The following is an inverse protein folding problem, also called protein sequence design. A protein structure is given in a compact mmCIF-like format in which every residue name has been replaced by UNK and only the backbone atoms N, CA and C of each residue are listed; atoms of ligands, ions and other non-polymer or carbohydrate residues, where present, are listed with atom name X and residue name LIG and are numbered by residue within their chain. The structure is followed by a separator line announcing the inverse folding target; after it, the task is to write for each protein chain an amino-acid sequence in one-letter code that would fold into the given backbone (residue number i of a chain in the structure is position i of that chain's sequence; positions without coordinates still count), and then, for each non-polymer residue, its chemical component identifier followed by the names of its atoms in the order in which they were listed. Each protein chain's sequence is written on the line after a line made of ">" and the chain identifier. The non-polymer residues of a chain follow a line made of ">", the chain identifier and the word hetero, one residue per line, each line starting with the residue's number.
data_IF_453033199974
#
_entry.id   IF_453033199974
#
_cell.length_a   1.000
_cell.length_b   1.000
_cell.length_c   1.000
_cell.angle_alpha   90.00
_cell.angle_beta   90.00
_cell.angle_gamma   90.00
#
_symmetry.space_group_name_H-M   'P 1'
#
loop_
_entity.id
_entity.type
_entity.pdbx_description
1 polymer ?
#
# COMPACT_ATOMS: atom_id res chain seq x y z
N UNK A 1 -28.52 14.75 35.62
CA UNK A 1 -28.31 15.70 36.49
C UNK A 1 -27.05 16.80 35.34
N UNK A 2 -27.99 18.17 34.90
CA UNK A 2 -27.37 19.11 34.63
C UNK A 2 -26.21 19.93 35.01
N UNK A 3 -25.19 20.03 34.65
CA UNK A 3 -24.17 21.61 34.17
C UNK A 3 -24.41 22.09 33.23
N UNK A 4 -24.57 23.01 32.50
CA UNK A 4 -23.69 24.09 31.88
C UNK A 4 -22.93 24.62 32.64
N UNK A 5 -21.66 25.11 31.83
CA UNK A 5 -20.78 26.47 32.40
C UNK A 5 -20.25 27.23 30.97
N UNK A 6 -20.84 28.07 30.78
CA UNK A 6 -20.67 29.03 29.55
C UNK A 6 -19.17 29.78 30.04
N UNK A 7 -18.27 29.53 29.05
CA UNK A 7 -17.38 30.82 29.03
C UNK A 7 -17.46 32.28 27.72
N UNK A 8 -17.10 33.22 28.27
CA UNK A 8 -17.35 34.77 27.55
C UNK A 8 -16.38 35.27 26.77
N UNK A 9 -17.54 35.14 25.73
CA UNK A 9 -16.30 36.54 24.85
C UNK A 9 -15.72 37.69 25.34
N UNK A 10 -14.62 37.85 24.60
CA UNK A 10 -14.12 39.34 25.24
C UNK A 10 -13.74 39.92 23.57
N UNK A 11 -14.69 41.29 23.51
CA UNK A 11 -14.35 42.12 22.87
C UNK A 11 -13.17 43.01 23.50
N UNK A 12 -12.59 43.38 22.02
CA UNK A 12 -11.42 44.21 22.25
C UNK A 12 -11.75 45.78 20.82
N UNK A 13 -11.28 46.55 21.27
CA UNK A 13 -11.90 48.09 20.44
C UNK A 13 -10.82 48.53 19.23
N UNK A 14 -11.36 48.92 18.37
CA UNK A 14 -11.19 50.22 17.94
C UNK A 14 -10.40 50.95 18.05
N UNK A 15 -9.22 51.05 17.77
CA UNK A 15 -8.06 52.75 17.08
C UNK A 15 -7.52 53.17 16.08
N UNK A 16 -8.08 53.90 15.31
CA UNK A 16 -7.58 55.03 14.58
C UNK A 16 -6.60 54.40 13.39
N UNK A 17 -6.65 55.35 12.53
CA UNK A 17 -6.61 56.09 11.69
C UNK A 17 -5.49 56.88 11.33
N UNK A 18 -5.11 56.69 9.83
CA UNK A 18 -4.01 57.53 8.75
C UNK A 18 -4.93 57.45 7.12
N UNK A 19 -5.27 58.79 7.32
CA UNK A 19 -5.63 59.49 5.86
C UNK A 19 -4.79 59.62 5.14
N UNK A 20 -3.95 58.33 4.32
CA UNK A 20 -3.21 58.59 2.92
C UNK A 20 -4.53 59.18 1.85
N UNK A 21 -4.02 60.23 1.50
CA UNK A 21 -4.29 60.80 0.14
C UNK A 21 -3.69 59.94 -1.23
N UNK A 22 -4.47 59.21 -1.90
CA UNK A 22 -4.32 58.52 -3.15
C UNK A 22 -4.24 59.34 -4.60
N UNK A 23 -2.83 59.76 -5.03
CA UNK A 23 -2.82 60.17 -5.96
C UNK A 23 -3.72 59.60 -7.26
N UNK A 24 -4.09 60.59 -7.52
CA UNK A 24 -4.73 59.71 -9.24
C UNK A 24 -4.22 60.12 -10.21
N UNK A 25 -3.53 58.52 -10.17
CA UNK A 25 -2.99 58.27 -11.46
C UNK A 25 -4.06 57.76 -12.36
N UNK A 26 -3.70 58.41 -13.91
CA UNK A 26 -4.76 57.44 -14.68
C UNK A 26 -4.34 56.22 -14.88
N UNK A 27 -5.05 55.38 -14.45
CA UNK A 27 -5.38 53.82 -14.81
C UNK A 27 -5.88 53.48 -15.75
N UNK A 28 -5.02 53.22 -16.45
CA UNK A 28 -6.25 52.25 -17.86
C UNK A 28 -6.63 50.99 -17.33
N UNK A 29 -8.49 51.19 -17.18
CA UNK A 29 -8.30 49.42 -17.08
C UNK A 29 -7.63 48.28 -17.31
N UNK A 30 -7.23 47.91 -16.83
CA UNK A 30 -6.29 46.35 -16.97
C UNK A 30 -8.04 45.36 -17.58
N UNK A 31 -8.09 45.18 -18.63
CA UNK A 31 -9.20 44.35 -18.84
C UNK A 31 -8.84 43.18 -17.31
N UNK A 32 -9.92 42.59 -16.75
CA UNK A 32 -9.36 41.18 -15.90
C UNK A 32 -9.06 40.16 -17.22
N UNK A 33 -7.80 39.75 -16.71
CA UNK A 33 -7.19 38.78 -17.51
C UNK A 33 -8.17 37.60 -17.62
N UNK A 34 -8.28 37.34 -18.50
CA UNK A 34 -9.07 35.65 -18.86
C UNK A 34 -7.86 34.67 -18.47
N UNK A 35 -7.91 34.18 -17.21
CA UNK A 35 -6.99 33.13 -16.32
C UNK A 35 -7.00 31.76 -17.58
N UNK A 36 -5.58 31.52 -17.86
CA UNK A 36 -5.69 30.85 -18.97
C UNK A 36 -6.27 29.19 -18.45
N UNK A 37 -6.92 28.54 -19.36
CA UNK A 37 -7.65 27.01 -18.62
C UNK A 37 -6.81 26.08 -18.14
N UNK A 38 -6.92 25.92 -17.30
CA UNK A 38 -5.78 24.88 -16.27
C UNK A 38 -6.28 23.12 -17.22
N UNK A 39 -5.15 22.89 -16.91
CA UNK A 39 -5.34 21.07 -17.59
C UNK A 39 -5.48 20.52 -16.15
N UNK A 40 -7.47 19.65 -16.19
CA UNK A 40 -7.78 19.28 -14.98
C UNK A 40 -7.01 17.21 -15.39
N UNK A 41 -6.54 16.98 -14.04
CA UNK A 41 -6.32 16.03 -13.97
C UNK A 41 -6.42 14.62 -12.53
N UNK A 42 -7.97 14.27 -12.81
CA UNK A 42 -8.04 13.67 -11.79
C UNK A 42 -7.54 12.27 -11.50
N UNK A 43 -7.40 11.97 -10.05
CA UNK A 43 -5.99 11.09 -9.80
C UNK A 43 -6.68 10.15 -8.56
N UNK A 44 -7.42 9.22 -8.45
CA UNK A 44 -7.85 7.96 -7.56
C UNK A 44 -6.24 7.12 -7.13
N UNK A 45 -5.74 7.37 -5.78
CA UNK A 45 -4.83 6.49 -5.36
C UNK A 45 -4.75 5.26 -4.50
N UNK A 46 -3.76 4.78 -4.67
CA UNK A 46 -4.41 3.19 -4.02
C UNK A 46 -4.56 3.73 -2.77
N UNK A 47 -5.78 3.11 -2.02
CA UNK A 47 -6.70 3.44 -0.54
C UNK A 47 -6.04 2.79 0.51
N UNK A 48 -5.32 1.26 0.05
CA UNK A 48 -5.17 0.25 1.35
C UNK A 48 -3.61 0.55 1.93
N UNK A 49 -3.26 1.92 2.09
CA UNK A 49 -2.07 2.16 2.80
C UNK A 49 -2.45 2.66 4.26
N UNK A 50 -2.11 2.55 5.15
CA UNK A 50 -2.17 3.56 6.37
C UNK A 50 -2.32 4.89 6.72
N UNK A 51 -3.42 5.19 7.34
CA UNK A 51 -4.13 6.45 7.49
C UNK A 51 -3.64 7.08 8.78
N UNK A 52 -2.15 7.83 8.35
CA UNK A 52 -1.43 7.75 9.25
C UNK A 52 -2.01 9.07 10.55
N UNK A 53 -2.44 10.35 9.74
CA UNK A 53 -2.94 11.19 10.02
C UNK A 53 -4.60 10.82 11.06
N UNK A 54 -5.10 9.82 10.43
CA UNK A 54 -6.30 9.38 10.71
C UNK A 54 -7.51 10.39 10.46
N UNK A 55 -7.19 10.93 9.06
CA UNK A 55 -8.52 12.30 8.79
C UNK A 55 -8.62 11.47 7.26
N UNK A 56 -8.62 10.53 6.92
CA UNK A 56 -8.92 9.66 5.75
C UNK A 56 -8.73 10.35 4.48
N UNK A 57 -6.90 10.48 5.18
CA UNK A 57 -6.07 11.07 3.73
C UNK A 57 -6.42 12.52 2.88
N UNK A 58 -7.03 13.47 4.21
CA UNK A 58 -7.12 14.71 3.70
C UNK A 58 -5.94 15.78 4.08
N UNK A 59 -4.99 15.61 4.76
CA UNK A 59 -4.07 16.00 4.86
C UNK A 59 -2.94 15.57 3.83
N UNK A 60 -3.07 14.22 3.47
CA UNK A 60 -2.18 13.56 2.43
C UNK A 60 -2.19 14.33 1.37
N UNK A 61 -3.65 13.70 0.90
CA UNK A 61 -4.31 14.98 -0.48
C UNK A 61 -3.93 16.03 -0.85
N UNK A 62 -4.43 17.06 0.45
CA UNK A 62 -3.90 18.10 0.27
C UNK A 62 -2.32 18.75 0.41
N UNK A 63 -1.46 17.95 0.59
CA UNK A 63 -0.15 18.44 0.80
C UNK A 63 0.37 17.65 -0.65
N UNK A 64 0.15 16.70 -1.49
CA UNK A 64 -0.21 16.26 -2.81
C UNK A 64 -0.06 17.57 -3.90
N UNK A 65 -1.05 17.63 -3.88
CA UNK A 65 -2.24 19.17 -4.87
C UNK A 65 -1.45 20.40 -4.37
N UNK A 66 -1.52 21.02 -2.86
CA UNK A 66 -0.53 21.84 -3.17
C UNK A 66 1.04 21.87 -3.28
N UNK A 67 1.85 20.78 -3.36
CA UNK A 67 3.14 21.05 -3.51
C UNK A 67 3.37 20.93 -4.97
N UNK A 68 2.36 19.98 -5.75
CA UNK A 68 2.50 19.64 -7.14
C UNK A 68 2.22 20.60 -8.22
N UNK A 69 1.15 21.74 -7.65
CA UNK A 69 0.24 22.58 -8.40
C UNK A 69 1.39 23.79 -8.18
N UNK A 70 1.96 23.69 -7.07
CA UNK A 70 3.13 24.69 -7.41
C UNK A 70 4.26 25.01 -7.48
N UNK A 71 4.38 23.44 -8.36
CA UNK A 71 5.49 23.39 -9.49
C UNK A 71 4.73 23.82 -11.19
N UNK A 72 3.70 22.72 -10.87
CA UNK A 72 2.79 22.85 -12.17
C UNK A 72 1.56 23.96 -12.00
N UNK A 73 1.91 25.42 -11.96
CA UNK A 73 0.39 26.12 -12.17
C UNK A 73 -0.67 26.52 -12.86
N UNK A 74 -0.32 25.48 -14.15
CA UNK A 74 -0.81 25.55 -15.55
C UNK A 74 -2.11 23.92 -15.13
N UNK A 75 -1.59 23.16 -14.46
CA UNK A 75 -2.70 21.85 -13.87
C UNK A 75 -2.98 21.92 -12.82
N UNK A 76 -4.62 21.76 -12.82
CA UNK A 76 -5.56 21.78 -11.67
C UNK A 76 -5.21 19.96 -11.37
N UNK A 77 -5.11 19.59 -10.33
CA UNK A 77 -5.34 18.56 -9.87
C UNK A 77 -5.68 18.27 -8.31
N UNK A 78 -6.82 17.18 -8.98
CA UNK A 78 -7.60 17.06 -7.91
C UNK A 78 -7.29 15.14 -7.46
N UNK A 79 -6.74 14.96 -6.45
CA UNK A 79 -6.51 13.77 -5.82
C UNK A 79 -7.87 13.20 -5.10
N UNK A 80 -8.22 11.79 -5.38
CA UNK A 80 -9.14 11.04 -4.98
C UNK A 80 -10.22 12.12 -4.84
N UNK A 81 -10.95 12.45 -6.05
CA UNK A 81 -12.19 13.38 -6.64
C UNK A 81 -13.12 12.16 -5.61
N UNK A 82 -14.56 13.36 -5.11
CA UNK A 82 -14.82 13.08 -4.32
C UNK A 82 -16.30 12.08 -5.11
N UNK A 83 -16.11 12.31 -6.23
CA UNK A 83 -16.84 11.04 -7.04
C UNK A 83 -16.19 9.64 -7.39
N UNK A 84 -15.03 9.42 -6.89
CA UNK A 84 -14.61 8.30 -7.35
C UNK A 84 -15.20 7.32 -5.85
N UNK A 85 -15.95 6.09 -6.36
CA UNK A 85 -16.63 5.25 -5.84
C UNK A 85 -16.35 3.80 -6.72
N UNK A 86 -15.19 3.74 -7.77
CA UNK A 86 -14.91 2.36 -8.04
C UNK A 86 -14.65 1.35 -6.90
N UNK A 87 -14.37 -0.08 -7.32
CA UNK A 87 -13.60 -0.79 -6.59
C UNK A 87 -12.06 -0.84 -7.17
N UNK A 88 -11.14 -0.56 -7.03
CA UNK A 88 -9.87 -0.53 -7.10
C UNK A 88 -9.17 -2.38 -7.51
N UNK A 89 -10.27 -3.36 -6.95
CA UNK A 89 -10.41 -4.75 -7.02
C UNK A 89 -11.27 -4.99 -8.71
N UNK A 90 -11.85 -4.30 -8.95
CA UNK A 90 -12.97 -4.56 -9.81
C UNK A 90 -12.67 -4.04 -11.53
N UNK A 91 -11.46 -4.32 -12.60
CA UNK A 91 -11.46 -3.64 -13.67
C UNK A 91 -12.20 -3.58 -14.81
N UNK A 92 -13.52 -3.77 -14.51
CA UNK A 92 -15.12 -3.27 -15.67
C UNK A 92 -15.12 -1.72 -15.04
N UNK A 93 -15.01 -1.96 -13.37
CA UNK A 93 -15.69 -0.38 -12.73
C UNK A 93 -14.25 0.55 -13.55
N UNK A 94 -13.44 -0.03 -13.01
CA UNK A 94 -12.09 1.20 -13.47
C UNK A 94 -11.69 1.88 -14.82
N UNK A 95 -11.93 0.32 -15.89
CA UNK A 95 -12.24 0.67 -17.45
C UNK A 95 -13.11 1.61 -17.91
N UNK A 96 -14.49 2.23 -17.33
CA UNK A 96 -15.58 2.73 -17.68
C UNK A 96 -14.79 4.05 -17.32
N UNK A 97 -14.31 4.51 -16.21
CA UNK A 97 -14.26 5.58 -15.83
C UNK A 97 -12.76 6.15 -16.42
N UNK A 98 -11.87 5.46 -16.63
CA UNK A 98 -10.89 5.56 -17.37
C UNK A 98 -11.57 5.87 -19.10
N UNK A 99 -12.39 5.44 -19.76
CA UNK A 99 -13.06 5.52 -20.74
C UNK A 99 -13.65 6.67 -20.87
N UNK A 100 -14.24 7.02 -19.74
CA UNK A 100 -15.05 8.42 -19.57
C UNK A 100 -16.55 8.32 -19.25
N UNK A 101 -17.00 7.04 -19.46
CA UNK A 101 -18.39 6.03 -19.36
C UNK A 101 -18.30 5.88 -17.53
N UNK A 102 -17.49 6.14 -16.31
CA UNK A 102 -17.99 5.78 -15.24
C UNK A 102 -18.30 7.39 -14.70
N UNK A 103 -19.28 7.35 -13.30
CA UNK A 103 -19.53 8.51 -12.31
C UNK A 103 -18.84 9.36 -12.64
N UNK A 104 -17.41 9.02 -12.43
CA UNK A 104 -15.90 9.29 -11.90
C UNK A 104 -15.48 9.83 -13.03
N UNK A 105 -14.71 9.94 -14.34
CA UNK A 105 -13.95 10.22 -15.22
C UNK A 105 -12.56 10.43 -14.40
N UNK A 106 -11.78 9.65 -14.65
CA UNK A 106 -10.11 10.48 -14.36
C UNK A 106 -9.47 10.05 -15.42
N UNK A 107 -8.05 10.54 -15.20
CA UNK A 107 -6.83 10.18 -16.13
C UNK A 107 -5.51 9.16 -16.07
N UNK A 108 -5.52 9.32 -14.47
CA UNK A 108 -4.67 8.24 -14.00
C UNK A 108 -5.59 7.80 -12.78
N UNK A 109 -5.12 6.48 -12.42
CA UNK A 109 -5.12 5.35 -11.21
C UNK A 109 -4.15 4.89 -11.03
N UNK A 110 -4.07 5.00 -9.52
CA UNK A 110 -2.99 3.87 -8.81
C UNK A 110 -3.39 2.45 -8.69
N UNK A 111 -3.33 1.28 -9.44
CA UNK A 111 -3.98 0.26 -9.40
C UNK A 111 -2.90 -0.78 -8.98
N UNK A 112 -3.26 -2.21 -8.00
CA UNK A 112 -2.70 -2.80 -7.82
C UNK A 112 -1.95 -3.87 -9.40
N UNK A 113 -1.21 -4.74 -9.25
CA UNK A 113 -0.54 -4.59 -10.69
C UNK A 113 -1.05 -6.16 -10.88
N UNK A 114 -1.04 -7.03 -10.21
CA UNK A 114 -2.15 -8.12 -9.99
C UNK A 114 -2.92 -8.67 -10.74
N UNK A 115 -4.08 -7.24 -11.12
CA UNK A 115 -5.22 -7.16 -12.46
C UNK A 115 -4.17 -6.08 -13.39
N UNK A 116 -3.44 -6.27 -13.59
CA UNK A 116 -3.49 -4.91 -15.07
C UNK A 116 -3.42 -5.64 -16.29
N UNK A 117 -3.20 -7.18 -16.75
CA UNK A 117 -3.37 -7.77 -17.23
C UNK A 117 -4.82 -7.64 -17.80
N UNK A 118 -5.92 -8.04 -16.91
CA UNK A 118 -7.44 -7.88 -17.01
C UNK A 118 -7.68 -6.41 -17.33
N UNK A 119 -7.03 -5.37 -16.44
CA UNK A 119 -7.28 -4.38 -17.25
C UNK A 119 -6.76 -3.66 -18.64
N UNK A 120 -5.71 -4.11 -18.88
CA UNK A 120 -4.78 -3.79 -20.02
C UNK A 120 -5.96 -4.14 -21.09
N UNK A 121 -6.93 -6.22 -20.95
CA UNK A 121 -7.40 -6.57 -22.24
C UNK A 121 -8.94 -5.27 -22.44
N UNK A 122 -9.11 -4.22 -20.91
CA UNK A 122 -10.95 -3.92 -21.46
C UNK A 122 -10.22 -2.93 -22.35
N UNK A 123 -9.01 -2.52 -23.14
CA UNK A 123 -8.96 -1.43 -23.89
C UNK A 123 -8.67 -0.05 -23.28
N UNK A 124 -9.06 0.12 -21.98
CA UNK A 124 -9.39 1.55 -21.19
C UNK A 124 -7.87 2.00 -20.82
N UNK A 125 -6.39 1.29 -20.64
CA UNK A 125 -5.43 1.53 -20.23
C UNK A 125 -4.71 1.90 -21.70
N UNK A 126 -3.52 2.90 -21.74
CA UNK A 126 -2.64 2.97 -22.72
C UNK A 126 -0.99 2.60 -22.34
N UNK A 127 -0.38 2.70 -23.02
CA UNK A 127 1.63 2.01 -22.95
C UNK A 127 1.90 3.38 -22.34
N UNK A 128 2.04 3.57 -21.08
CA UNK A 128 3.21 4.01 -19.94
C UNK A 128 4.37 4.91 -21.14
N UNK A 129 4.86 4.33 -22.20
CA UNK A 129 6.06 4.58 -23.09
C UNK A 129 7.83 4.60 -22.29
N UNK A 130 7.39 5.04 -21.29
CA UNK A 130 9.29 4.82 -20.64
C UNK A 130 8.77 5.44 -18.98
N UNK A 131 9.60 5.01 -18.34
CA UNK A 131 9.65 5.54 -16.30
C UNK A 131 10.14 6.41 -16.52
N UNK A 132 9.87 7.48 -15.49
CA UNK A 132 10.57 8.53 -15.16
C UNK A 132 12.18 8.84 -14.98
N UNK A 133 12.45 8.95 -15.42
CA UNK A 133 14.29 9.70 -14.94
C UNK A 133 14.78 9.92 -13.10
N UNK A 134 15.65 9.26 -12.95
CA UNK A 134 16.29 9.44 -11.81
C UNK A 134 16.21 8.55 -11.09
N UNK A 135 15.02 7.40 -10.85
CA UNK A 135 14.41 6.95 -9.48
C UNK A 135 15.26 5.75 -9.74
N UNK A 136 16.04 4.71 -8.85
CA UNK A 136 16.18 3.47 -9.04
C UNK A 136 15.26 2.45 -9.39
N UNK A 137 14.48 2.18 -10.27
CA UNK A 137 13.32 1.11 -10.25
C UNK A 137 13.59 -0.20 -9.80
N UNK A 138 12.60 -0.44 -8.96
CA UNK A 138 12.98 -2.07 -8.69
C UNK A 138 12.75 -2.66 -9.43
N UNK A 139 13.45 -4.22 -10.33
CA UNK A 139 13.12 -4.69 -11.15
C UNK A 139 11.70 -5.24 -11.03
N UNK A 140 11.48 -6.24 -9.76
CA UNK A 140 10.00 -6.71 -9.99
C UNK A 140 9.03 -5.67 -10.33
N UNK A 141 8.75 -4.45 -9.82
CA UNK A 141 7.97 -3.21 -10.03
C UNK A 141 7.52 -3.36 -11.79
N UNK A 142 8.89 -3.23 -12.10
CA UNK A 142 8.85 -3.02 -13.50
C UNK A 142 8.26 -4.05 -14.57
N UNK A 143 8.37 -4.99 -14.31
CA UNK A 143 8.32 -6.70 -14.27
C UNK A 143 6.62 -6.39 -14.17
N UNK A 144 6.03 -6.27 -12.89
CA UNK A 144 4.64 -6.34 -12.46
C UNK A 144 4.15 -4.91 -13.82
N UNK A 145 4.39 -4.58 -14.03
CA UNK A 145 3.84 -3.28 -14.48
C UNK A 145 4.11 -3.20 -16.34
N UNK A 146 4.81 -4.42 -16.45
CA UNK A 146 4.92 -4.74 -17.72
C UNK A 146 3.73 -5.90 -18.41
N UNK A 147 2.82 -5.76 -19.54
CA UNK A 147 1.92 -6.87 -20.03
C UNK A 147 2.78 -7.71 -21.64
N UNK A 148 3.01 -7.92 -22.24
CA UNK A 148 3.63 -8.38 -23.45
C UNK A 148 4.79 -7.63 -24.12
N UNK A 149 5.20 -7.50 -23.02
CA UNK A 149 7.11 -6.59 -23.74
C UNK A 149 6.56 -4.80 -23.23
N UNK A 150 5.26 -4.59 -23.02
CA UNK A 150 5.46 -3.25 -23.50
C UNK A 150 4.66 -2.54 -21.64
N UNK A 151 5.54 -1.35 -21.42
CA UNK A 151 5.16 -0.99 -20.06
C UNK A 151 3.35 -0.15 -20.22
N UNK A 152 2.80 -0.70 -19.00
CA UNK A 152 1.45 0.15 -18.93
C UNK A 152 1.33 0.71 -17.60
N UNK A 153 2.13 0.72 -16.74
CA UNK A 153 2.35 1.76 -15.85
C UNK A 153 3.69 1.76 -14.77
N UNK A 154 3.82 3.14 -13.83
CA UNK A 154 4.81 3.36 -13.63
C UNK A 154 4.96 2.78 -12.23
N UNK A 155 6.03 1.96 -11.69
CA UNK A 155 5.78 1.31 -10.17
C UNK A 155 5.75 2.59 -9.15
N UNK A 156 4.80 2.49 -8.27
CA UNK A 156 4.87 3.10 -7.02
C UNK A 156 5.48 2.59 -5.57
N UNK A 157 4.35 1.94 -5.27
CA UNK A 157 4.65 1.13 -4.25
C UNK A 157 4.76 -0.51 -4.41
N UNK A 158 5.35 -1.26 -3.63
CA UNK A 158 5.37 -2.65 -3.62
C UNK A 158 5.42 -3.52 -1.99
N UNK A 159 4.16 -4.45 -2.08
CA UNK A 159 4.28 -5.14 -0.73
C UNK A 159 4.34 -6.34 -0.83
N UNK A 160 4.45 -7.33 0.19
CA UNK A 160 4.69 -8.39 0.18
C UNK A 160 4.71 -9.27 1.86
N UNK A 161 4.43 -10.33 2.11
CA UNK A 161 3.71 -10.89 3.31
C UNK A 161 5.43 -11.12 4.43
N UNK A 162 5.41 -9.95 5.91
CA UNK A 162 6.08 -10.27 7.06
C UNK A 162 5.78 -11.03 7.84
N UNK A 163 7.03 -11.53 8.86
CA UNK A 163 6.44 -11.92 9.81
C UNK A 163 7.06 -10.63 10.75
N UNK A 164 6.06 -10.60 11.82
CA UNK A 164 6.51 -9.05 12.88
C UNK A 164 6.03 -10.16 14.05
N UNK A 165 7.25 -9.53 14.98
CA UNK A 165 7.50 -10.25 16.09
C UNK A 165 8.45 -9.85 17.83
N UNK A 166 8.44 -10.26 18.93
CA UNK A 166 9.63 -9.66 19.39
C UNK A 166 10.76 -10.64 19.44
N UNK A 167 10.59 -11.52 18.79
CA UNK A 167 11.87 -12.83 18.63
C UNK A 167 12.90 -12.90 17.90
N UNK A 168 14.46 -12.54 17.98
CA UNK A 168 15.27 -12.49 17.09
C UNK A 168 15.12 -13.89 16.23
N UNK A 169 15.15 -15.24 17.10
CA UNK A 169 14.98 -16.13 16.62
C UNK A 169 13.77 -16.64 15.98
N UNK A 170 12.90 -15.99 15.56
CA UNK A 170 11.58 -16.06 14.29
C UNK A 170 11.67 -15.36 13.57
N UNK A 171 12.14 -14.10 13.62
CA UNK A 171 13.04 -13.40 12.75
C UNK A 171 14.00 -13.62 11.67
N UNK A 172 14.59 -14.70 12.46
CA UNK A 172 15.82 -15.28 12.08
C UNK A 172 15.68 -16.23 11.05
N UNK A 173 14.48 -16.92 10.93
CA UNK A 173 14.36 -18.11 10.40
C UNK A 173 13.82 -17.96 8.72
N UNK A 174 13.91 -18.96 7.97
CA UNK A 174 14.64 -18.60 6.61
C UNK A 174 13.70 -20.28 5.93
N UNK A 175 13.00 -20.77 6.65
CA UNK A 175 11.94 -21.91 6.26
C UNK A 175 10.69 -21.45 7.49
N UNK A 176 9.60 -22.26 6.83
CA UNK A 176 8.24 -22.02 7.35
C UNK A 176 8.37 -23.32 8.43
N UNK A 177 9.49 -24.46 8.96
CA UNK A 177 9.48 -25.31 9.66
C UNK A 177 10.46 -24.53 10.73
N UNK A 178 11.81 -23.74 10.34
CA UNK A 178 12.10 -23.01 11.56
C UNK A 178 11.45 -21.77 12.13
N UNK A 179 10.55 -21.25 11.72
CA UNK A 179 9.50 -20.11 11.50
C UNK A 179 8.85 -20.91 12.80
N UNK A 180 8.41 -21.99 12.66
CA UNK A 180 7.00 -23.03 13.74
C UNK A 180 8.04 -22.99 14.89
N UNK A 181 9.25 -23.81 14.40
CA UNK A 181 10.07 -24.14 15.70
C UNK A 181 10.48 -23.33 16.65
N UNK A 182 10.91 -22.13 15.89
CA UNK A 182 11.09 -20.63 16.33
C UNK A 182 9.90 -20.07 17.62
N UNK A 183 8.60 -20.43 16.94
CA UNK A 183 7.78 -20.38 17.91
C UNK A 183 7.01 -20.82 18.86
N UNK A 184 7.37 -22.33 18.56
CA UNK A 184 6.79 -22.86 20.07
C UNK A 184 7.97 -22.74 20.76
N UNK A 185 9.14 -22.95 20.47
CA UNK A 185 10.45 -22.48 21.72
C UNK A 185 10.16 -21.30 22.46
N UNK A 186 9.19 -20.74 22.27
CA UNK A 186 9.15 -19.32 23.00
C UNK A 186 8.57 -19.84 23.96
N UNK A 187 7.63 -20.93 24.14
CA UNK A 187 6.54 -21.60 25.03
C UNK A 187 5.37 -20.60 25.91
N UNK A 188 5.06 -19.43 25.35
CA UNK A 188 4.25 -18.69 26.07
C UNK A 188 3.18 -19.32 26.00
N UNK A 189 2.19 -18.46 26.63
CA UNK A 189 0.87 -19.07 26.73
C UNK A 189 -0.34 -17.83 25.55
N UNK A 190 0.92 -16.90 25.17
CA UNK A 190 0.23 -16.45 23.49
C UNK A 190 -0.28 -17.69 22.22
N UNK A 191 -1.36 -17.03 21.76
CA UNK A 191 -1.11 -17.39 20.11
C UNK A 191 0.04 -17.25 19.50
N UNK A 192 0.85 -18.34 19.22
CA UNK A 192 2.13 -18.28 18.10
C UNK A 192 2.30 -17.24 17.12
N UNK A 193 0.68 -17.78 16.20
CA UNK A 193 0.70 -16.82 15.41
C UNK A 193 -0.46 -15.81 15.50
N UNK A 194 -0.78 -14.74 14.69
CA UNK A 194 -1.77 -14.28 14.07
C UNK A 194 -1.99 -13.13 13.12
N UNK A 195 -2.92 -14.04 11.87
CA UNK A 195 -3.33 -13.49 10.53
C UNK A 195 -4.42 -13.31 10.13
N UNK A 196 -4.67 -12.84 9.49
CA UNK A 196 -5.65 -13.36 8.45
C UNK A 196 -5.23 -14.01 7.34
N UNK A 197 -5.47 -15.41 7.12
CA UNK A 197 -5.31 -16.14 5.96
C UNK A 197 -6.26 -16.60 4.72
N UNK A 198 -7.46 -15.80 5.39
CA UNK A 198 -8.56 -15.85 4.57
C UNK A 198 -8.40 -15.06 3.86
N UNK A 199 -9.46 -14.59 2.49
CA UNK A 199 -9.47 -13.87 2.06
C UNK A 199 -9.61 -14.05 0.22
N UNK A 200 -10.32 -13.82 -0.76
CA UNK A 200 -10.30 -14.42 -2.38
C UNK A 200 -8.68 -13.55 -2.98
N UNK A 201 -7.76 -12.83 -1.98
CA UNK A 201 -6.41 -12.29 -2.71
C UNK A 201 -5.72 -12.99 -1.75
N UNK A 202 -5.44 -12.84 -0.44
CA UNK A 202 -4.96 -13.17 0.38
C UNK A 202 -4.42 -15.03 0.67
N UNK A 203 -5.50 -15.52 0.51
CA UNK A 203 -5.35 -17.29 0.91
C UNK A 203 -4.40 -17.54 -0.55
N UNK A 204 -4.83 -17.45 -1.92
CA UNK A 204 -4.29 -17.71 -3.06
C UNK A 204 -2.61 -16.99 -3.25
N UNK A 205 -2.62 -15.74 -2.64
CA UNK A 205 -1.49 -15.17 -2.68
C UNK A 205 -0.07 -15.27 -1.84
N UNK A 206 -0.70 -16.02 -0.83
CA UNK A 206 0.26 -16.62 0.10
C UNK A 206 0.77 -17.92 -0.33
N UNK A 207 -0.18 -18.60 -1.00
CA UNK A 207 0.43 -20.01 -1.69
C UNK A 207 0.50 -19.68 -2.72
N UNK A 208 0.94 -19.03 -3.36
CA UNK A 208 2.08 -18.55 -4.41
C UNK A 208 3.31 -17.99 -3.87
N UNK A 209 3.37 -17.21 -2.65
CA UNK A 209 4.67 -16.86 -2.05
C UNK A 209 4.76 -18.12 -1.50
N UNK A 210 4.24 -19.13 -0.77
CA UNK A 210 4.71 -20.14 -0.44
C UNK A 210 5.21 -21.01 -1.40
N UNK A 211 4.68 -21.51 -2.71
CA UNK A 211 5.33 -21.82 -3.87
C UNK A 211 6.66 -21.64 -3.91
N UNK A 212 6.26 -20.30 -4.11
CA UNK A 212 7.66 -19.24 -4.74
C UNK A 212 9.61 -20.09 -3.78
N UNK A 213 8.62 -19.59 -2.15
CA UNK A 213 10.17 -20.45 -1.49
C UNK A 213 10.40 -21.52 -1.43
N UNK A 214 9.43 -22.43 -2.21
CA UNK A 214 9.66 -23.88 -2.30
C UNK A 214 10.17 -24.16 -3.77
N UNK A 215 9.96 -23.64 -4.76
CA UNK A 215 10.37 -23.84 -6.03
C UNK A 215 11.26 -22.71 -6.61
N UNK A 216 11.55 -21.50 -6.26
CA UNK A 216 12.16 -19.98 -6.39
C UNK A 216 11.18 -19.51 -7.38
N UNK A 217 11.24 -18.42 -7.98
CA UNK A 217 10.46 -17.55 -8.62
C UNK A 217 10.18 -17.73 -10.33
N UNK A 218 10.95 -18.77 -11.03
CA UNK A 218 10.87 -19.22 -12.03
C UNK A 218 9.57 -19.86 -12.37
N UNK A 219 8.60 -19.09 -12.97
CA UNK A 219 7.40 -19.95 -13.33
C UNK A 219 6.16 -19.85 -12.39
N UNK A 220 6.05 -19.22 -11.57
CA UNK A 220 5.45 -19.20 -10.74
C UNK A 220 3.80 -18.68 -11.33
N UNK A 221 3.72 -17.79 -12.38
CA UNK A 221 2.82 -18.06 -13.12
C UNK A 221 2.09 -19.05 -12.97
N UNK A 222 2.59 -20.39 -13.58
CA UNK A 222 1.96 -21.88 -13.68
C UNK A 222 1.62 -22.48 -12.43
N UNK A 223 1.61 -21.61 -11.08
CA UNK A 223 0.76 -22.05 -9.67
C UNK A 223 -0.11 -21.34 -9.23
N UNK A 224 -0.87 -20.18 -10.63
CA UNK A 224 -2.17 -19.52 -11.37
C UNK A 224 -2.92 -20.51 -11.32
N UNK A 225 -3.66 -21.68 -10.59
CA UNK A 225 -4.60 -22.47 -11.27
C UNK A 225 -5.55 -22.90 -10.32
N UNK A 226 -6.40 -23.86 -10.82
CA UNK A 226 -7.35 -24.35 -10.04
C UNK A 226 -7.30 -25.97 -10.06
N UNK A 227 -6.54 -26.42 -11.01
CA UNK A 227 -6.55 -27.81 -11.30
C UNK A 227 -5.96 -28.59 -10.75
N UNK A 228 -4.14 -28.22 -10.25
CA UNK A 228 -3.08 -29.47 -9.30
C UNK A 228 -2.64 -27.85 -8.75
N UNK A 229 -2.72 -28.42 -6.95
CA UNK A 229 -1.95 -27.56 -6.29
C UNK A 229 -1.10 -28.55 -5.58
N UNK A 230 0.48 -27.66 -5.58
CA UNK A 230 1.71 -28.34 -4.87
C UNK A 230 1.24 -28.76 -3.43
N UNK A 231 1.47 -30.35 -3.18
CA UNK A 231 0.99 -30.89 -1.64
C UNK A 231 2.18 -30.81 -0.83
N UNK A 232 2.87 -30.27 -0.86
CA UNK A 232 4.71 -29.90 0.01
C UNK A 232 4.35 -28.63 0.26
N UNK A 233 3.85 -27.72 -0.54
CA UNK A 233 3.70 -26.03 -0.29
C UNK A 233 2.29 -26.31 0.20
N UNK A 234 1.01 -27.37 0.09
CA UNK A 234 -0.16 -27.09 0.98
C UNK A 234 0.34 -28.01 2.63
N UNK A 235 1.27 -28.81 2.41
CA UNK A 235 1.22 -29.23 3.86
C UNK A 235 2.09 -28.17 4.60
N UNK A 236 3.49 -27.28 4.36
CA UNK A 236 4.13 -26.60 4.61
C UNK A 236 2.87 -25.02 5.07
N UNK A 237 1.57 -24.67 4.48
CA UNK A 237 0.87 -24.13 5.07
C UNK A 237 -0.71 -24.36 5.58
N UNK A 238 -0.69 -25.33 5.57
CA UNK A 238 -1.65 -26.34 7.23
C UNK A 238 -0.97 -26.31 8.24
N UNK A 239 0.65 -26.85 8.44
CA UNK A 239 1.55 -26.44 9.64
C UNK A 239 1.22 -24.47 9.92
N UNK A 240 1.52 -23.83 8.94
CA UNK A 240 1.56 -22.39 9.50
C UNK A 240 -0.10 -22.25 9.88
N UNK A 241 -1.24 -22.54 9.12
CA UNK A 241 -2.21 -22.30 9.50
C UNK A 241 -2.10 -22.74 11.29
N UNK A 242 -2.28 -23.93 11.48
CA UNK A 242 -2.47 -24.20 12.75
C UNK A 242 -1.30 -23.85 13.88
N UNK A 243 -0.57 -22.77 13.55
CA UNK A 243 0.37 -22.05 14.54
C UNK A 243 -0.91 -21.02 14.88
N UNK A 244 -1.83 -20.66 13.96
CA UNK A 244 -3.24 -19.75 14.90
C UNK A 244 -4.14 -20.60 15.48
N UNK A 245 -3.62 -21.98 16.08
CA UNK A 245 -4.83 -22.80 16.89
C UNK A 245 -4.70 -22.06 18.48
N UNK A 246 -6.45 -22.20 18.61
CA UNK A 246 -6.66 -21.41 19.90
C UNK A 246 -7.84 -22.74 20.52
N UNK A 247 -7.71 -22.86 21.46
CA UNK A 247 -8.93 -23.73 22.64
C UNK A 247 -9.97 -23.56 21.49
N UNK A 248 -10.49 -22.30 20.78
CA UNK A 248 -11.78 -22.25 20.45
C UNK A 248 -11.95 -22.08 18.98
N UNK A 249 -11.61 -22.15 18.20
CA UNK A 249 -10.63 -22.85 16.94
C UNK A 249 -9.44 -21.99 16.31
N UNK A 250 -9.69 -21.98 15.26
CA UNK A 250 -8.30 -20.97 14.22
C UNK A 250 -9.10 -19.75 13.99
N UNK A 251 -8.32 -18.63 14.33
CA UNK A 251 -9.14 -17.19 13.85
C UNK A 251 -8.55 -16.81 12.70
N UNK A 252 -7.05 -17.77 12.18
CA UNK A 252 -6.82 -17.23 10.79
C UNK A 252 -7.46 -18.12 9.91
N UNK A 253 -7.91 -19.04 9.90
CA UNK A 253 -9.10 -19.32 8.52
C UNK A 253 -10.88 -19.61 8.82
N UNK A 254 -10.64 -18.93 10.05
CA UNK A 254 -12.56 -19.18 10.18
C UNK A 254 -13.73 -17.77 10.22
N UNK A 255 -13.11 -16.87 9.57
CA UNK A 255 -13.67 -15.73 9.63
C UNK A 255 -13.54 -14.38 10.66
N UNK A 256 -13.03 -14.66 11.51
CA UNK A 256 -12.71 -14.03 12.98
C UNK A 256 -11.92 -12.77 12.83
N UNK A 257 -10.81 -12.43 11.92
CA UNK A 257 -10.27 -11.65 11.30
C UNK A 257 -10.81 -10.33 10.31
N UNK A 258 -11.83 -10.63 9.36
CA UNK A 258 -12.67 -10.48 8.25
C UNK A 258 -13.14 -9.28 8.54
N UNK A 259 -13.64 -9.31 9.98
CA UNK A 259 -14.58 -7.78 10.31
C UNK A 259 -13.85 -6.82 10.99
N UNK A 260 -12.40 -7.10 11.30
CA UNK A 260 -11.28 -6.22 11.64
C UNK A 260 -9.64 -6.74 11.21
N UNK A 261 -9.59 -6.24 10.21
CA UNK A 261 -8.25 -6.58 9.80
C UNK A 261 -7.01 -6.29 10.12
N UNK A 262 -7.44 -5.12 11.16
CA UNK A 262 -6.31 -4.88 12.49
C UNK A 262 -6.10 -5.40 13.82
N UNK A 263 -7.20 -6.64 13.60
CA UNK A 263 -7.16 -7.71 15.16
C UNK A 263 -5.77 -8.63 15.59
N UNK A 264 -5.23 -9.11 14.37
CA UNK A 264 -4.11 -9.49 13.89
C UNK A 264 -2.62 -8.87 14.48
N UNK A 265 -2.48 -7.92 14.53
CA UNK A 265 -1.78 -6.64 14.61
C UNK A 265 -1.58 -6.25 16.08
N UNK A 266 -2.48 -6.03 16.51
CA UNK A 266 -2.88 -5.72 17.75
C UNK A 266 -3.10 -6.58 18.84
N UNK A 267 -3.09 -7.87 18.48
CA UNK A 267 -2.89 -8.88 19.37
C UNK A 267 -1.23 -9.15 19.95
N UNK A 268 -0.80 -9.10 18.82
CA UNK A 268 1.08 -8.55 18.57
C UNK A 268 0.97 -7.53 19.62
N UNK A 269 0.60 -6.56 19.21
CA UNK A 269 0.89 -5.20 20.17
C UNK A 269 0.49 -5.40 21.59
N UNK A 270 -0.34 -6.21 21.69
CA UNK A 270 -0.70 -6.29 23.26
C UNK A 270 0.11 -7.57 23.90
N UNK A 271 0.82 -8.29 23.53
CA UNK A 271 1.44 -9.53 23.79
C UNK A 271 0.31 -11.14 24.32
N UNK A 272 -0.57 -10.36 23.02
CA UNK A 272 -2.04 -11.89 22.90
C UNK A 272 -1.38 -12.93 22.21
N UNK A 273 -0.19 -12.29 20.94
CA UNK A 273 -0.07 -13.05 20.08
C UNK A 273 1.82 -12.81 20.33
N UNK A 274 2.46 -14.38 19.79
CA UNK A 274 4.18 -14.11 19.37
C UNK A 274 4.62 -13.89 18.06
N UNK A 275 4.14 -13.73 17.19
CA UNK A 275 4.03 -12.85 15.83
C UNK A 275 2.98 -12.82 15.35
N UNK A 276 2.53 -11.49 14.50
CA UNK A 276 1.88 -11.77 13.48
C UNK A 276 2.50 -11.82 12.02
N UNK A 277 1.47 -11.97 10.85
CA UNK A 277 1.93 -12.58 9.56
C UNK A 277 1.24 -11.02 8.84
N UNK A 278 1.67 -10.51 8.27
CA UNK A 278 1.06 -9.59 7.29
C UNK A 278 1.86 -8.53 6.31
N UNK A 279 1.30 -7.68 5.49
CA UNK A 279 1.95 -6.63 5.03
C UNK A 279 3.16 -5.95 5.70
N UNK A 280 4.30 -5.11 5.55
CA UNK A 280 5.27 -4.21 6.21
C UNK A 280 4.48 -3.36 6.63
N UNK A 281 3.27 -2.42 6.33
CA UNK A 281 2.36 -1.31 6.25
C UNK A 281 1.74 -1.80 7.81
N UNK A 282 1.64 -3.19 8.13
CA UNK A 282 1.10 -3.73 9.37
C UNK A 282 1.31 -3.14 10.49
N UNK A 283 3.27 -3.09 10.82
CA UNK A 283 3.57 -2.63 11.26
C UNK A 283 3.46 -1.11 11.54
N UNK A 284 2.79 -0.89 10.89
CA UNK A 284 2.04 1.41 11.69
C UNK A 284 1.07 0.70 12.56
N UNK A 285 0.72 -0.06 12.56
CA UNK A 285 -0.72 -1.16 13.37
C UNK A 285 -0.47 -1.20 14.54
N UNK A 286 1.07 -2.06 14.72
CA UNK A 286 1.31 -3.07 15.60
C UNK A 286 2.22 -1.91 16.56
N UNK A 287 2.93 -0.59 16.10
CA UNK A 287 3.48 0.13 16.80
C UNK A 287 2.73 1.41 17.67
N UNK A 288 1.16 1.40 16.63
CA UNK A 288 -0.17 2.73 17.10
C UNK A 288 -0.80 2.00 18.20
N UNK A 289 -0.35 0.36 18.49
CA UNK A 289 -0.86 -0.08 19.43
C UNK A 289 -0.78 -0.83 20.74
N UNK A 290 0.52 -0.43 20.55
CA UNK A 290 1.75 -0.67 21.83
C UNK A 290 0.88 -0.27 23.12
N UNK A 291 1.35 -0.89 24.21
CA UNK A 291 0.95 -0.35 25.50
C UNK A 291 1.92 0.37 25.55
N UNK A 292 0.96 1.61 27.09
CA UNK A 292 1.93 2.53 27.33
C UNK A 292 3.37 2.68 28.09
N UNK A 293 3.99 2.70 27.56
CA UNK A 293 5.76 2.27 28.07
C UNK A 293 6.30 1.23 27.63
N UNK A 294 5.44 0.62 26.40
CA UNK A 294 5.98 -0.24 25.71
C UNK A 294 7.09 0.25 24.41
N UNK A 295 8.27 -0.62 24.16
CA UNK A 295 9.10 0.00 22.88
C UNK A 295 9.00 -1.03 22.04
N UNK A 296 8.78 0.39 20.62
CA UNK A 296 9.07 -0.75 19.51
C UNK A 296 10.30 -1.50 19.26
N UNK A 297 11.26 -0.87 19.86
CA UNK A 297 12.53 -1.63 19.60
C UNK A 297 12.74 -3.14 20.11
N UNK A 298 11.76 -3.36 20.57
CA UNK A 298 11.21 -4.49 21.04
C UNK A 298 10.97 -5.65 20.01
N UNK A 299 10.25 -4.76 18.86
CA UNK A 299 9.70 -5.56 17.43
C UNK A 299 11.25 -5.56 16.89
N UNK A 300 10.87 -6.99 15.69
CA UNK A 300 10.99 -7.43 14.64
C UNK A 300 10.19 -7.68 13.56
N UNK A 301 10.86 -7.20 12.08
CA UNK A 301 10.33 -7.23 10.94
C UNK A 301 11.25 -8.36 9.95
N UNK A 302 10.43 -9.35 9.57
CA UNK A 302 11.56 -10.10 8.04
C UNK A 302 10.56 -11.03 8.03
N UNK A 303 10.72 -10.97 6.11
CA UNK A 303 10.17 -11.70 5.19
C UNK A 303 9.72 -13.17 5.62
N UNK A 304 8.30 -13.19 5.23
CA UNK A 304 7.92 -14.46 5.50
C UNK A 304 8.36 -15.68 5.15
N UNK A 305 9.08 -16.74 6.03
CA UNK A 305 9.47 -17.82 5.50
C UNK A 305 8.02 -18.65 5.21
N UNK A 306 7.33 -18.75 4.05
CA UNK A 306 6.32 -19.23 3.99
C UNK A 306 6.40 -21.12 3.32
N UNK A 307 7.16 -21.26 2.47
CA UNK A 307 8.03 -22.49 2.26
C UNK A 307 9.40 -22.62 2.66
N UNK A 308 10.28 -23.14 1.61
CA UNK A 308 11.58 -23.99 2.29
C UNK A 308 12.68 -22.85 1.79
N UNK A 309 11.93 -21.96 1.98
CA UNK A 309 13.47 -20.57 1.20
C UNK A 309 12.50 -19.47 1.98
N UNK A 310 13.18 -18.40 1.27
CA UNK A 310 12.54 -17.11 1.61
C UNK A 310 12.91 -16.30 0.13
N UNK A 311 11.97 -16.59 -0.55
CA UNK A 311 12.05 -15.18 -1.79
C UNK A 311 10.86 -14.98 -1.74
N UNK A 312 10.60 -13.71 -1.48
CA UNK A 312 9.21 -13.61 -1.48
C UNK A 312 8.63 -12.64 -2.57
N UNK A 313 7.02 -12.66 -3.10
CA UNK A 313 7.04 -12.18 -4.48
C UNK A 313 6.68 -10.44 -4.21
N UNK A 314 6.71 -9.99 -4.56
CA UNK A 314 6.44 -8.43 -4.80
C UNK A 314 5.03 -8.25 -5.45
N UNK A 315 4.00 -7.51 -4.54
CA UNK A 315 2.67 -7.02 -4.89
C UNK A 315 3.54 -5.47 -6.05
N UNK A 316 2.99 -4.99 -6.71
CA UNK A 316 3.33 -3.66 -7.03
C UNK A 316 2.08 -2.74 -7.57
N UNK A 317 1.75 -1.66 -6.73
CA UNK A 317 1.21 -0.87 -7.03
C UNK A 317 1.43 0.24 -8.26
N UNK A 318 0.88 0.39 -9.15
CA UNK A 318 1.15 1.14 -10.68
C UNK A 318 0.62 1.88 -10.71
N UNK A 319 0.53 3.35 -11.31
CA UNK A 319 -0.02 4.18 -11.74
C UNK A 319 -0.14 4.17 -13.17
N UNK A 320 -1.20 4.05 -13.76
CA UNK A 320 -1.99 3.77 -15.47
C UNK A 320 -2.18 5.07 -15.84
N UNK A 321 -2.42 4.88 -16.70
CA UNK A 321 -3.01 6.44 -17.80
C UNK A 321 -4.16 5.58 -18.88
N UNK A 322 -5.32 6.78 -18.61
CA UNK A 322 -6.52 6.96 -19.56
C UNK A 322 -6.15 6.46 -21.12
N UNK A 323 -6.62 5.81 -21.59
CA UNK A 323 -6.36 5.99 -23.26
C UNK A 323 -6.85 7.83 -23.93
N UNK A 324 -7.80 8.51 -23.01
CA UNK A 324 -8.28 9.85 -23.07
C UNK A 324 -7.27 10.88 -22.80
N UNK A 325 -6.38 10.85 -22.13
CA UNK A 325 -5.33 11.21 -21.75
C UNK A 325 -4.00 11.60 -22.71
N UNK A 326 -4.30 12.32 -23.41
CA UNK A 326 -3.27 12.61 -24.66
C UNK A 326 -2.85 13.84 -24.83
N UNK A 327 -2.00 14.71 -25.19
CA UNK A 327 -1.46 15.78 -25.44
C UNK A 327 -0.90 16.73 -24.20
N UNK A 328 -1.50 17.55 -23.76
CA UNK A 328 -1.43 18.31 -22.49
C UNK A 328 -1.87 17.19 -21.02
N UNK A 329 -2.93 16.93 -21.24
CA UNK A 329 -2.94 15.88 -20.23
C UNK A 329 -1.68 14.56 -19.87
N UNK A 330 -1.38 14.50 -21.09
CA UNK A 330 -0.69 12.91 -20.88
C UNK A 330 1.03 13.62 -20.34
N UNK A 331 1.55 15.09 -20.51
CA UNK A 331 2.15 15.65 -20.10
C UNK A 331 1.90 16.22 -18.17
N UNK A 332 1.26 16.27 -18.26
CA UNK A 332 0.75 16.45 -16.80
C UNK A 332 0.58 15.56 -16.11
N UNK A 333 0.16 14.52 -16.28
CA UNK A 333 -0.12 12.97 -15.98
C UNK A 333 1.91 12.71 -15.70
N UNK A 334 2.64 12.82 -16.66
CA UNK A 334 3.74 12.29 -16.74
C UNK A 334 4.33 13.34 -15.48
N UNK A 335 4.65 14.39 -15.17
CA UNK A 335 4.86 15.43 -14.30
C UNK A 335 4.27 14.77 -13.26
N UNK A 336 3.01 14.77 -12.81
CA UNK A 336 2.65 14.29 -11.86
C UNK A 336 2.75 13.09 -11.20
N UNK A 337 3.23 12.07 -11.96
CA UNK A 337 3.90 10.95 -11.77
C UNK A 337 5.33 10.76 -11.39
N UNK A 338 6.38 11.71 -11.75
CA UNK A 338 7.31 12.22 -11.63
C UNK A 338 7.97 13.15 -10.37
N UNK A 339 6.66 13.56 -9.88
CA UNK A 339 6.82 14.24 -8.56
C UNK A 339 5.66 12.97 -7.54
N UNK A 340 5.22 12.29 -7.84
CA UNK A 340 4.90 10.93 -6.79
C UNK A 340 6.42 10.27 -6.88
N UNK A 341 6.61 9.85 -7.52
CA UNK A 341 8.06 8.92 -7.61
C UNK A 341 9.43 9.61 -7.39
N UNK A 342 9.49 11.07 -6.95
CA UNK A 342 11.01 11.20 -6.83
C UNK A 342 10.88 10.98 -5.35
N UNK A 343 12.06 10.93 -4.98
CA UNK A 343 13.15 10.67 -3.50
C UNK A 343 11.65 11.28 -2.21
N UNK A 344 12.30 12.43 -2.36
CA UNK A 344 11.61 13.71 -1.16
C UNK A 344 10.42 13.09 -1.19
N UNK A 345 9.10 13.37 -2.28
CA UNK A 345 7.65 12.23 -1.58
C UNK A 345 7.38 11.30 -1.58
N UNK A 346 8.21 10.53 -1.62
CA UNK A 346 8.22 9.18 -1.15
C UNK A 346 8.78 9.02 0.23
N UNK A 347 9.85 9.80 1.08
CA UNK A 347 10.18 10.07 1.98
C UNK A 347 9.01 10.65 3.26
N UNK A 348 8.66 11.56 2.52
CA UNK A 348 7.52 12.26 3.20
C UNK A 348 6.57 11.75 3.68
N UNK A 349 6.04 10.77 2.58
CA UNK A 349 5.01 9.99 2.39
C UNK A 349 4.95 8.71 3.40
N UNK A 350 6.17 7.92 3.37
CA UNK A 350 6.61 7.02 3.86
C UNK A 350 6.74 7.14 5.69
N UNK A 351 7.02 8.34 5.76
CA UNK A 351 7.61 8.92 6.99
C UNK A 351 6.62 9.08 7.82
N UNK A 352 4.91 9.02 7.28
CA UNK A 352 3.99 10.05 7.61
C UNK A 352 4.40 11.63 7.88
N UNK A 353 4.75 12.48 6.96
CA UNK A 353 5.43 13.69 7.72
C UNK A 353 3.58 14.67 7.44
N UNK A 354 2.91 14.06 6.43
CA UNK A 354 1.40 14.78 6.59
C UNK A 354 0.59 14.44 7.75
N UNK A 355 1.05 13.37 8.85
CA UNK A 355 0.32 13.95 10.08
C UNK A 355 1.12 14.35 11.14
N UNK A 356 0.11 14.69 11.83
CA UNK A 356 0.97 15.24 13.62
C UNK A 356 2.09 15.07 13.85
N UNK A 357 3.16 15.86 14.30
CA UNK A 357 4.74 15.12 14.86
C UNK A 357 4.20 14.23 15.89
N UNK A 358 3.53 14.75 16.88
CA UNK A 358 3.38 13.83 18.35
C UNK A 358 2.44 12.53 17.56
N UNK A 359 2.72 11.34 17.84
CA UNK A 359 2.89 10.16 18.13
C UNK A 359 2.78 9.74 16.66
N UNK A 360 3.48 10.50 16.10
CA UNK A 360 3.72 10.34 14.09
C UNK A 360 4.37 8.91 14.29
N UNK A 361 3.62 7.99 13.21
CA UNK A 361 4.60 5.92 13.22
C UNK A 361 4.45 6.38 11.96
N UNK A 362 5.52 6.32 10.89
CA UNK A 362 6.08 5.81 9.42
C UNK A 362 4.79 5.20 8.84
N UNK A 363 4.55 5.30 7.43
CA UNK A 363 3.11 3.80 7.07
C UNK A 363 4.19 2.63 6.44
N UNK A 364 5.23 2.30 6.83
CA UNK A 364 5.88 1.49 6.30
C UNK A 364 5.76 0.98 4.98
N UNK A 365 5.02 1.17 3.97
CA UNK A 365 5.11 1.33 2.72
C UNK A 365 6.49 1.17 1.92
N UNK A 366 6.55 0.10 0.82
CA UNK A 366 8.01 -0.08 0.19
C UNK A 366 8.03 0.59 -0.41
N UNK A 367 8.58 1.84 -0.95
CA UNK A 367 9.00 2.10 -2.52
C UNK A 367 9.22 1.40 -3.49
N UNK A 368 9.00 1.82 -4.64
CA UNK A 368 9.40 1.35 -5.84
C UNK A 368 11.30 1.81 -6.16
N UNK A 369 11.17 2.57 -5.85
CA UNK A 369 12.15 3.84 -6.00
C UNK A 369 13.65 2.84 -4.83
N UNK A 370 14.22 2.42 -5.05
CA UNK A 370 15.20 1.74 -4.63
C UNK A 370 16.09 2.38 -3.67
N UNK A 371 16.63 4.18 -4.58
CA UNK A 371 17.17 5.08 -4.04
C UNK A 371 16.62 5.59 -2.63
N UNK A 372 15.40 5.16 -2.44
CA UNK A 372 14.58 6.27 -1.28
C UNK A 372 15.13 5.18 -0.06
N UNK A 373 15.19 3.75 0.06
CA UNK A 373 15.94 3.29 1.01
C UNK A 373 17.38 3.72 1.64
N UNK A 374 18.13 4.58 1.02
CA UNK A 374 19.33 5.41 1.29
C UNK A 374 19.01 6.12 2.14
N UNK A 375 18.20 7.03 1.72
CA UNK A 375 18.27 8.16 2.58
C UNK A 375 18.28 8.49 3.81
N UNK A 376 18.43 9.22 4.61
CA UNK A 376 18.68 10.12 5.84
C UNK A 376 17.89 9.47 6.74
N UNK A 377 16.29 9.49 6.31
CA UNK A 377 15.24 9.78 7.20
C UNK A 377 15.15 7.87 7.57
N UNK A 378 14.69 7.51 6.29
CA UNK A 378 14.76 6.13 6.25
C UNK A 378 15.53 4.98 6.48
N UNK A 379 17.36 5.10 6.75
CA UNK A 379 18.21 4.78 7.51
C UNK A 379 17.93 5.14 8.62
N UNK A 380 17.68 5.76 9.45
CA UNK A 380 17.48 6.07 10.76
C UNK A 380 16.16 5.61 11.11
N UNK A 381 15.54 5.11 10.50
CA UNK A 381 14.17 3.89 11.02
C UNK A 381 15.11 2.74 10.89
N UNK A 382 14.61 1.98 11.94
CA UNK A 382 15.42 0.71 12.00
C UNK A 382 14.55 -0.42 11.23
N UNK A 383 13.58 -0.23 10.64
CA UNK A 383 12.86 -1.20 9.97
C UNK A 383 12.95 -1.15 8.56
N UNK A 384 13.04 0.15 7.87
CA UNK A 384 13.46 0.37 6.51
C UNK A 384 14.34 -0.48 5.77
N UNK A 385 15.98 -0.44 6.69
CA UNK A 385 17.15 -0.81 6.36
C UNK A 385 16.76 -2.95 5.68
N UNK A 386 15.61 -3.12 6.55
CA UNK A 386 15.42 -4.41 6.77
C UNK A 386 14.58 -4.56 5.58
N UNK A 387 13.56 -3.82 5.25
CA UNK A 387 12.36 -3.85 4.24
C UNK A 387 13.27 -3.31 3.00
N UNK A 388 14.05 -2.72 3.08
CA UNK A 388 15.09 -2.46 1.65
C UNK A 388 15.70 -3.45 1.20
N UNK A 389 16.64 -4.24 1.95
CA UNK A 389 17.18 -5.50 1.80
C UNK A 389 16.31 -6.71 1.83
N UNK A 390 15.28 -6.85 2.46
CA UNK A 390 14.78 -8.28 1.53
C UNK A 390 13.92 -8.22 0.30
N UNK A 391 13.80 -6.88 -0.19
CA UNK A 391 12.95 -6.89 -1.29
C UNK A 391 14.01 -6.90 -2.59
N UNK A 392 15.39 -6.38 -2.42
CA UNK A 392 16.46 -6.42 -3.61
C UNK A 392 16.22 -7.50 -4.37
N UNK A 393 15.76 -8.89 -4.08
CA UNK A 393 15.88 -10.28 -5.04
C UNK A 393 14.63 -10.42 -5.40
N UNK A 394 13.52 -9.83 -4.65
CA UNK A 394 11.85 -10.68 -4.67
C UNK A 394 11.65 -10.51 -6.13
N UNK A 395 10.80 -11.57 -6.58
CA UNK A 395 10.22 -11.47 -7.50
C UNK A 395 8.91 -10.51 -7.70
N UNK A 396 8.79 -10.61 -9.24
CA UNK A 396 6.96 -9.78 -9.43
C UNK A 396 5.92 -10.90 -9.00
N UNK A 397 5.10 -10.20 -8.61
CA UNK A 397 3.97 -11.00 -8.18
C UNK A 397 3.38 -11.27 -9.91
N UNK A 398 2.29 -12.54 -9.98
CA UNK A 398 1.82 -12.34 -11.37
C UNK A 398 0.54 -11.40 -11.00
N UNK A 399 0.76 -10.83 -12.87
CA UNK A 399 -0.12 -9.88 -13.07
C UNK A 399 -1.04 -10.27 -14.15
N UNK A 400 -1.63 -11.40 -14.30
CA UNK A 400 -2.31 -12.01 -15.19
C UNK A 400 -3.49 -13.32 -14.23
N UNK A 401 -4.58 -13.62 -14.61
CA UNK A 401 -5.17 -14.79 -14.55
C UNK A 401 -5.65 -14.83 -13.11
N UNK A 402 -5.41 -14.46 -12.03
CA UNK A 402 -5.54 -14.89 -10.61
C UNK A 402 -6.57 -13.72 -10.57
N UNK A 403 -7.32 -13.31 -11.37
CA UNK A 403 -9.06 -12.19 -10.78
C UNK A 403 -10.24 -13.26 -11.21
N UNK A 404 -10.26 -13.97 -12.36
CA UNK A 404 -11.33 -14.69 -12.26
C UNK A 404 -11.29 -16.51 -11.82
N UNK A 405 -9.86 -16.28 -11.30
CA UNK A 405 -10.28 -17.73 -10.32
C UNK A 405 -10.18 -17.69 -9.26
N UNK A 406 -9.32 -16.52 -8.53
CA UNK A 406 -9.03 -16.43 -7.21
C UNK A 406 -10.27 -17.02 -5.56
N UNK A 407 -11.57 -16.88 -6.26
CA UNK A 407 -12.37 -17.47 -5.37
C UNK A 407 -12.41 -18.56 -5.35
N UNK A 408 -12.46 -19.43 -6.01
CA UNK A 408 -12.19 -21.13 -6.41
C UNK A 408 -10.48 -21.48 -6.00
N UNK A 409 -9.48 -20.95 -5.66
CA UNK A 409 -8.72 -20.93 -5.33
C UNK A 409 -8.86 -20.76 -4.29
N UNK A 410 -9.24 -19.62 -3.24
CA UNK A 410 -9.32 -19.67 -2.22
C UNK A 410 -10.33 -20.78 -1.63
N UNK A 411 -11.35 -21.32 -2.36
CA UNK A 411 -12.35 -22.09 -1.66
C UNK A 411 -11.33 -23.74 -1.69
N UNK A 412 -11.04 -23.81 -2.70
CA UNK A 412 -10.12 -25.01 -2.66
C UNK A 412 -9.07 -25.30 -1.41
N UNK A 413 -8.33 -24.10 -1.57
CA UNK A 413 -7.07 -24.24 -0.34
C UNK A 413 -7.54 -24.12 1.01
N UNK A 414 -8.62 -23.41 1.03
CA UNK A 414 -9.73 -23.67 2.12
C UNK A 414 -10.13 -24.79 2.57
N UNK A 415 -10.24 -25.30 1.65
CA UNK A 415 -10.68 -26.99 2.12
C UNK A 415 -9.92 -27.76 2.45
N UNK A 416 -8.42 -27.52 1.77
CA UNK A 416 -6.92 -28.24 2.05
C UNK A 416 -6.63 -28.20 3.23
N UNK A 417 -6.63 -27.01 3.90
CA UNK A 417 -6.53 -26.41 5.48
C UNK A 417 -6.86 -26.57 6.11
N UNK A 418 -8.45 -27.46 5.92
CA UNK A 418 -9.71 -27.40 7.41
C UNK A 418 -9.67 -29.66 7.50
N UNK A 419 -8.71 -29.40 6.09
CA UNK A 419 -9.44 -31.59 5.80
C UNK A 419 -8.79 -32.19 6.79
N UNK A 420 -7.94 -31.88 8.24
CA UNK A 420 -7.57 -32.69 9.08
C UNK A 420 -7.93 -32.25 10.42
#
# INVERSE_FOLDING_TARGET
>A
MDIVARVRLKKWMVLWGVAALPVLGCGGKQEPGVEPERVLLRVPLYSYIPDAAGDQFKALSARIEAEFEREHPDVDLVINPPCFQDDLYEPSQLAASLRGEGACPYEIVEVDTSLLGELVDTGAVRPWGALPEGPSWHPAGISASTIQGQLYGVPHWQCTHYIHSRSDAVSGARTVDELLHALDALGTPATNLSGNLLGSWNLPSLYLDAWTDTHGPANVQSAVTTEHYDPDVLAGMNRLARACDTAEGNPCIDGTYDDNIDLPEIRLAQGLADASLGFSERMHVVIKNLPVGASALELRIAPAPLGQGNQPLLFTDSFTLSTRCTGACEQAARDFVAYMTRASTYQWIVLSEDAPAEGRVPRYLMPANLAVYELPGLMADRFYPVLGEATRTAAPFPNTGLLNIRKQMRDTLLEALQAE
#
